data_IF_286977331750
#
_entry.id   IF_286977331750
#
_cell.length_a   1.000
_cell.length_b   1.000
_cell.length_c   1.000
_cell.angle_alpha   90.00
_cell.angle_beta   90.00
_cell.angle_gamma   90.00
#
_symmetry.space_group_name_H-M   'P 1'
#
loop_
_entity.id
_entity.type
_entity.pdbx_description
1 polymer ?
#
# COMPACT_ATOMS: atom_id res chain seq x y z
N UNK A 1 5.99 16.53 10.72
CA UNK A 1 7.22 15.46 10.01
C UNK A 1 6.44 13.99 9.68
N UNK A 2 5.86 13.47 8.76
CA UNK A 2 5.64 11.80 8.68
C UNK A 2 6.93 11.30 8.86
N UNK A 3 7.15 10.10 9.78
CA UNK A 3 8.05 9.44 9.80
C UNK A 3 7.53 7.65 8.85
N UNK A 4 8.80 7.70 8.25
CA UNK A 4 8.41 6.22 7.57
C UNK A 4 9.80 5.24 8.10
N UNK A 5 9.35 4.33 8.75
CA UNK A 5 10.32 3.37 9.20
C UNK A 5 9.75 2.07 8.66
N UNK A 6 10.69 1.65 8.51
CA UNK A 6 10.99 -0.22 7.88
C UNK A 6 10.97 -1.06 9.20
N UNK A 7 9.69 -1.80 9.29
CA UNK A 7 10.43 -3.16 10.14
C UNK A 7 10.86 -4.24 9.31
N UNK A 8 11.91 -5.04 9.61
CA UNK A 8 12.17 -6.21 8.45
C UNK A 8 11.43 -7.61 8.71
N UNK A 9 10.72 -8.14 7.85
CA UNK A 9 9.94 -9.48 7.85
C UNK A 9 10.68 -10.13 7.85
N UNK A 10 11.53 -9.94 6.57
CA UNK A 10 12.26 -11.46 6.21
C UNK A 10 13.73 -11.07 5.17
N UNK A 11 14.58 -11.71 4.54
CA UNK A 11 15.21 -11.23 3.59
C UNK A 11 14.36 -10.62 2.29
N UNK A 12 14.90 -9.40 2.62
CA UNK A 12 14.48 -8.44 1.01
C UNK A 12 13.24 -7.77 0.93
N UNK A 13 12.24 -8.26 2.55
CA UNK A 13 11.33 -7.46 3.00
C UNK A 13 10.92 -7.39 3.94
N UNK A 14 10.03 -6.20 3.74
CA UNK A 14 9.83 -4.97 5.18
C UNK A 14 8.52 -4.42 5.36
N UNK A 15 8.22 -4.31 6.42
CA UNK A 15 6.69 -4.09 6.52
C UNK A 15 7.12 -1.87 6.13
N UNK A 16 6.20 -1.32 5.80
CA UNK A 16 6.14 0.13 5.70
C UNK A 16 5.59 0.46 7.00
N UNK A 17 5.94 1.05 7.70
CA UNK A 17 5.72 1.75 9.66
C UNK A 17 5.27 3.09 8.87
N UNK A 18 3.87 4.17 8.68
CA UNK A 18 4.03 5.17 8.65
C UNK A 18 3.22 5.77 9.78
N UNK A 19 4.32 6.87 10.47
CA UNK A 19 3.97 7.15 12.02
C UNK A 19 3.99 6.01 13.19
N UNK A 20 4.50 4.97 13.05
CA UNK A 20 4.63 3.54 13.74
C UNK A 20 2.99 2.93 13.56
N UNK A 21 2.55 2.97 12.45
CA UNK A 21 1.55 2.04 12.28
C UNK A 21 2.04 1.49 11.40
N UNK A 22 1.52 -0.08 11.05
CA UNK A 22 1.97 -0.69 9.85
C UNK A 22 0.31 -0.66 8.84
N UNK A 23 1.01 -0.10 7.90
CA UNK A 23 0.20 0.29 6.52
C UNK A 23 0.35 -0.77 5.34
N UNK A 24 1.43 -1.51 5.04
CA UNK A 24 1.49 -2.56 4.31
C UNK A 24 2.87 -2.82 3.98
N UNK A 25 3.27 -3.58 3.16
CA UNK A 25 4.65 -4.02 2.45
C UNK A 25 5.55 -3.53 1.59
N UNK A 26 7.16 -3.58 1.60
CA UNK A 26 7.74 -3.66 0.54
C UNK A 26 9.26 -4.68 0.38
N UNK A 27 9.05 -5.21 -0.78
CA UNK A 27 9.59 -6.48 -0.99
C UNK A 27 10.46 -6.30 -2.43
N UNK A 28 11.41 -6.95 -2.24
CA UNK A 28 12.62 -7.19 -3.32
C UNK A 28 11.62 -8.22 -4.23
N UNK A 29 11.53 -8.10 -5.85
CA UNK A 29 10.86 -8.98 -6.52
C UNK A 29 11.90 -8.90 -7.48
N UNK A 30 12.12 -10.40 -8.32
CA UNK A 30 12.82 -10.99 -9.20
C UNK A 30 11.65 -11.77 -10.15
N UNK A 31 11.82 -10.94 -12.02
CA UNK A 31 10.84 -11.93 -12.92
C UNK A 31 11.78 -12.60 -13.12
N UNK A 32 11.34 -13.92 -13.86
CA UNK A 32 11.76 -14.73 -14.52
C UNK A 32 11.00 -14.96 -15.77
N UNK A 33 11.34 -14.28 -16.94
CA UNK A 33 11.05 -14.96 -18.00
C UNK A 33 10.48 -16.12 -18.59
N UNK A 34 9.61 -17.03 -18.12
CA UNK A 34 9.48 -18.47 -18.38
C UNK A 34 9.89 -19.01 -19.77
N UNK A 35 9.78 -18.22 -20.84
CA UNK A 35 9.57 -18.71 -22.42
C UNK A 35 10.95 -18.51 -23.00
N UNK A 36 12.20 -17.11 -22.31
CA UNK A 36 12.82 -17.27 -22.84
C UNK A 36 14.48 -17.25 -21.35
N UNK A 37 13.88 -17.66 -20.74
CA UNK A 37 15.07 -18.27 -18.87
C UNK A 37 15.49 -16.73 -18.85
N UNK A 38 14.95 -15.51 -19.32
CA UNK A 38 15.74 -14.39 -18.66
C UNK A 38 15.34 -14.03 -17.43
N UNK A 39 16.34 -13.47 -16.49
CA UNK A 39 15.96 -13.17 -15.33
C UNK A 39 16.20 -11.27 -15.35
N UNK A 40 15.17 -11.07 -15.43
CA UNK A 40 15.16 -9.42 -15.18
C UNK A 40 15.88 -8.88 -13.68
N UNK A 41 16.17 -7.80 -13.85
CA UNK A 41 16.73 -7.24 -13.07
C UNK A 41 15.94 -6.96 -11.88
N UNK A 42 16.42 -7.21 -10.63
CA UNK A 42 15.43 -6.88 -9.13
C UNK A 42 15.11 -5.82 -8.80
N UNK A 43 13.79 -5.51 -8.79
CA UNK A 43 12.81 -4.31 -8.71
C UNK A 43 12.57 -4.22 -6.89
N UNK A 44 11.89 -3.48 -6.60
CA UNK A 44 11.35 -3.25 -5.46
C UNK A 44 10.17 -3.15 -5.41
N UNK A 45 8.88 -3.57 -4.98
CA UNK A 45 7.77 -3.69 -5.12
C UNK A 45 7.35 -3.18 -4.30
N UNK A 46 6.23 -2.27 -4.14
CA UNK A 46 5.86 -2.06 -2.84
C UNK A 46 4.07 -1.86 -2.89
N UNK A 47 3.18 -2.06 -1.68
CA UNK A 47 2.01 -1.84 -1.70
C UNK A 47 1.30 -1.37 -0.28
N UNK A 48 0.60 -0.28 -0.02
CA UNK A 48 0.05 -0.20 0.87
C UNK A 48 -1.70 -1.02 1.16
N UNK A 49 -1.98 -1.21 2.30
CA UNK A 49 -3.45 -1.13 2.98
C UNK A 49 -3.93 -0.62 3.92
N UNK A 50 -5.23 -0.11 3.60
CA UNK A 50 -5.70 0.74 4.74
C UNK A 50 -7.35 0.04 5.02
N UNK A 51 -7.04 0.01 6.17
CA UNK A 51 -8.71 -0.66 7.09
C UNK A 51 -9.72 0.78 7.38
N UNK A 52 -10.55 0.11 6.79
CA UNK A 52 -11.80 0.95 7.09
C UNK A 52 -12.71 0.03 8.03
N UNK A 53 -14.13 0.88 7.98
CA UNK A 53 -15.39 0.40 8.38
C UNK A 53 -15.88 -0.85 7.59
N UNK A 54 -15.83 -0.35 6.28
CA UNK A 54 -16.39 -1.56 5.30
C UNK A 54 -15.32 -2.48 4.36
N UNK A 55 -14.33 -2.46 5.25
CA UNK A 55 -13.32 -3.14 4.73
C UNK A 55 -11.79 -3.20 4.88
N UNK A 56 -11.22 -3.82 4.02
CA UNK A 56 -9.81 -3.19 3.33
C UNK A 56 -9.83 -3.19 2.22
N UNK A 57 -8.88 -1.91 1.89
CA UNK A 57 -9.00 -1.34 0.34
C UNK A 57 -7.38 -1.67 0.26
N UNK A 58 -6.82 -1.99 -0.48
CA UNK A 58 -5.66 -2.25 -0.90
C UNK A 58 -5.06 -1.18 -2.23
N UNK A 59 -3.73 -0.51 -2.46
CA UNK A 59 -3.06 -0.24 -3.61
C UNK A 59 -2.58 -1.14 -4.23
N UNK A 60 -2.59 -1.06 -5.83
CA UNK A 60 -1.53 -1.19 -6.32
C UNK A 60 -0.38 -1.61 -6.63
N UNK A 61 0.72 -2.87 -6.70
CA UNK A 61 1.55 -3.21 -6.60
C UNK A 61 2.62 -1.87 -7.65
N UNK A 62 3.15 -0.86 -6.43
CA UNK A 62 4.28 0.27 -6.93
C UNK A 62 5.90 -0.13 -7.15
N UNK A 63 5.65 -0.25 -7.65
CA UNK A 63 7.30 -0.89 -8.42
C UNK A 63 8.30 0.73 -8.76
N UNK A 64 9.56 0.16 -7.88
CA UNK A 64 10.72 1.14 -8.45
C UNK A 64 12.27 0.71 -8.39
N UNK A 65 13.47 1.43 -8.48
CA UNK A 65 14.46 0.71 -8.48
C UNK A 65 15.10 0.56 -7.00
N UNK A 66 15.13 1.60 -6.00
CA UNK A 66 15.53 1.60 -4.75
C UNK A 66 13.87 1.23 -3.59
N UNK A 67 13.75 0.74 -2.42
CA UNK A 67 13.44 0.71 -1.51
C UNK A 67 12.69 1.62 -1.29
N UNK A 68 13.21 2.30 -0.91
CA UNK A 68 12.61 3.84 -0.01
C UNK A 68 11.53 4.67 -1.22
N UNK A 69 12.23 4.84 -2.38
CA UNK A 69 11.35 5.54 -3.51
C UNK A 69 9.74 4.23 -3.45
N UNK A 70 9.86 2.66 -3.88
CA UNK A 70 8.46 1.96 -3.66
C UNK A 70 8.01 2.37 -2.75
N UNK A 71 8.61 2.56 -1.27
CA UNK A 71 8.00 2.31 -0.32
C UNK A 71 7.06 4.09 -0.03
N UNK A 72 8.40 5.55 -0.59
CA UNK A 72 7.04 6.84 -0.72
C UNK A 72 5.98 6.58 -1.55
N UNK A 73 6.10 5.71 -2.55
CA UNK A 73 5.36 5.88 -3.80
C UNK A 73 3.62 5.02 -3.07
N UNK A 74 3.94 3.78 -2.24
CA UNK A 74 3.06 3.33 -1.15
C UNK A 74 2.55 4.06 -0.55
N UNK A 75 3.28 5.24 0.68
CA UNK A 75 2.65 5.77 1.58
C UNK A 75 1.66 6.75 0.46
N UNK A 76 2.28 7.44 -0.71
CA UNK A 76 1.61 8.25 -1.13
C UNK A 76 -0.28 7.90 -1.57
N UNK A 77 -0.05 6.72 -1.90
CA UNK A 77 -1.01 5.82 -2.62
C UNK A 77 -2.05 5.86 -1.32
N UNK A 78 -1.51 5.27 -0.16
CA UNK A 78 -2.50 5.20 1.01
C UNK A 78 -2.97 6.39 1.24
N UNK A 79 -1.85 7.49 1.17
CA UNK A 79 -3.17 8.71 1.69
C UNK A 79 -3.89 9.30 0.57
N UNK A 80 -3.59 8.91 -0.06
CA UNK A 80 -4.85 9.26 -1.28
C UNK A 80 -5.75 8.77 -1.10
N UNK A 81 -5.57 7.43 -0.95
CA UNK A 81 -6.99 6.20 -1.14
C UNK A 81 -7.59 6.79 0.34
N UNK A 82 -6.84 6.81 1.47
CA UNK A 82 -7.67 7.70 3.11
C UNK A 82 -8.15 9.04 2.78
N UNK A 83 -7.34 9.71 2.10
CA UNK A 83 -8.00 11.07 1.54
C UNK A 83 -9.23 11.15 0.56
N UNK A 84 -9.60 9.91 -0.09
CA UNK A 84 -10.45 10.21 -1.09
C UNK A 84 -11.57 9.07 -1.06
N UNK A 85 -11.49 7.83 -1.06
CA UNK A 85 -11.93 6.70 -1.17
C UNK A 85 -12.59 6.83 -0.06
N UNK A 86 -12.06 6.60 0.98
CA UNK A 86 -12.14 6.04 2.42
C UNK A 86 -13.52 7.60 2.64
N UNK A 87 -12.86 8.13 2.57
CA UNK A 87 -13.21 9.44 3.10
C UNK A 87 -14.96 9.62 2.47
N UNK A 88 -14.98 9.45 0.78
CA UNK A 88 -16.43 9.03 0.08
C UNK A 88 -17.05 7.70 0.72
N UNK A 89 -17.07 6.99 0.59
CA UNK A 89 -17.52 5.66 1.49
C UNK A 89 -17.82 6.07 3.22
N UNK A 90 -17.28 6.96 3.93
CA UNK A 90 -17.72 7.30 5.28
C UNK A 90 -19.10 8.32 5.15
N UNK A 91 -18.95 9.07 3.98
CA UNK A 91 -20.11 9.64 3.71
C UNK A 91 -21.30 9.41 2.84
N UNK A 92 -21.14 8.35 2.18
CA UNK A 92 -22.11 7.30 1.71
C UNK A 92 -22.45 6.78 3.08
N UNK A 93 -22.09 6.51 3.94
CA UNK A 93 -22.76 5.68 4.99
C UNK A 93 -23.65 6.31 6.26
N UNK A 94 -23.24 7.78 6.29
CA UNK A 94 -23.33 8.63 7.14
C UNK A 94 -24.76 9.18 6.08
N UNK A 95 -24.85 9.63 4.82
CA UNK A 95 -26.14 9.92 4.31
C UNK A 95 -27.22 8.98 4.31
N UNK A 96 -26.41 7.04 3.63
CA UNK A 96 -28.10 6.12 4.15
C UNK A 96 -28.32 6.22 5.23
N UNK A 97 -27.79 6.20 6.79
CA UNK A 97 -28.17 6.55 7.89
C UNK A 97 -29.24 7.63 7.86
N UNK A 98 -28.60 8.84 7.54
CA UNK A 98 -29.80 10.26 7.82
C UNK A 98 -30.59 9.62 6.80
N UNK A 99 -31.07 9.03 5.64
CA UNK A 99 -32.04 8.58 4.92
C UNK A 99 -33.01 7.10 5.35
N UNK A 100 -32.31 6.90 5.92
CA UNK A 100 -33.20 5.60 6.38
C UNK A 100 -32.97 4.31 5.42
N UNK A 101 -32.02 4.44 4.91
CA UNK A 101 -31.47 3.63 3.70
C UNK A 101 -31.51 2.32 4.49
N UNK A 102 -30.81 2.11 5.83
CA UNK A 102 -30.79 0.71 6.59
C UNK A 102 -30.82 1.07 7.78
#
# INVERSE_FOLDING_TARGET
>A
MDSIKYRRIDTDRYAILLNGHEIGAVAKSRSVNLTTGEVSRPVWVAHAKATHPFGVTETPALQATRRGTAAARAVRAYKELCAGQIVELCKIDQTGRERGWW
#
